data_IF_676089211749
#
_entry.id   IF_676089211749
#
_cell.length_a   1.000
_cell.length_b   1.000
_cell.length_c   1.000
_cell.angle_alpha   90.00
_cell.angle_beta   90.00
_cell.angle_gamma   90.00
#
_symmetry.space_group_name_H-M   'P 1'
#
loop_
_entity.id
_entity.type
_entity.pdbx_description
1 polymer ?
#
# COMPACT_ATOMS: atom_id res chain seq x y z
N UNK A 1 23.98 4.58 -0.95
CA UNK A 1 23.25 2.73 -0.55
C UNK A 1 21.80 2.92 -1.29
N UNK A 2 22.11 1.76 -1.76
CA UNK A 2 21.32 1.30 -2.71
C UNK A 2 20.17 0.76 -2.19
N UNK A 3 19.02 0.53 -1.64
CA UNK A 3 18.12 -0.66 -1.28
C UNK A 3 17.37 -0.89 -1.88
N UNK A 4 17.30 -2.64 -2.15
CA UNK A 4 15.93 -2.97 -2.83
C UNK A 4 14.47 -2.18 -2.11
N UNK A 5 13.44 -1.92 -3.55
CA UNK A 5 12.48 -1.57 -2.88
C UNK A 5 11.22 -3.16 -2.00
N UNK A 6 11.62 -4.26 -2.20
CA UNK A 6 11.40 -5.25 -1.89
C UNK A 6 11.81 -5.42 -0.34
N UNK A 7 13.45 -4.57 0.18
CA UNK A 7 14.08 -4.61 1.13
C UNK A 7 13.27 -3.38 2.07
N UNK A 8 13.06 -2.47 1.40
CA UNK A 8 12.09 -1.00 1.87
C UNK A 8 10.69 -1.30 2.35
N UNK A 9 10.22 -2.20 1.64
CA UNK A 9 8.73 -2.65 2.18
C UNK A 9 8.62 -3.29 3.45
N UNK A 10 9.84 -4.56 3.98
CA UNK A 10 10.04 -4.99 5.06
C UNK A 10 10.38 -4.38 6.26
N UNK A 11 11.25 -3.17 5.77
CA UNK A 11 11.81 -2.70 7.22
C UNK A 11 10.54 -0.92 7.31
N UNK A 12 10.25 -0.55 6.45
CA UNK A 12 9.17 0.19 6.48
C UNK A 12 7.86 -0.61 7.83
N UNK A 13 7.72 -1.67 7.29
CA UNK A 13 6.22 -2.45 8.11
C UNK A 13 6.79 -2.34 9.33
N UNK A 14 8.08 -3.19 9.35
CA UNK A 14 8.27 -3.58 10.50
C UNK A 14 9.03 -2.01 11.42
N UNK A 15 9.40 -0.92 10.88
CA UNK A 15 9.67 0.32 11.59
C UNK A 15 8.67 0.43 12.07
N UNK A 16 7.25 0.93 11.33
CA UNK A 16 5.89 1.31 11.69
C UNK A 16 5.13 0.50 12.60
N UNK A 17 4.95 -0.53 12.66
CA UNK A 17 4.04 -1.69 13.11
C UNK A 17 4.61 -2.75 13.84
N UNK A 18 6.04 -2.74 14.40
CA UNK A 18 6.89 -4.50 14.42
C UNK A 18 6.76 -5.62 13.49
N UNK A 19 5.55 -5.05 12.53
CA UNK A 19 5.39 -6.90 11.94
C UNK A 19 6.07 -7.21 10.72
N UNK A 20 6.07 -8.66 11.16
CA UNK A 20 7.31 -9.79 9.51
C UNK A 20 6.66 -9.84 8.44
N UNK A 21 6.73 -9.62 7.38
CA UNK A 21 6.42 -9.98 6.03
C UNK A 21 6.59 -11.76 6.02
N UNK A 22 5.10 -12.16 5.73
CA UNK A 22 5.23 -13.76 6.03
C UNK A 22 5.94 -14.65 3.61
N UNK A 23 4.92 -13.15 3.09
CA UNK A 23 5.30 -13.44 1.59
C UNK A 23 4.90 -12.00 1.17
N UNK A 24 5.60 -11.76 0.70
CA UNK A 24 5.19 -10.23 -0.98
C UNK A 24 5.31 -10.69 -1.90
N UNK A 25 4.49 -9.65 -2.90
CA UNK A 25 4.61 -9.87 -4.45
C UNK A 25 4.06 -8.71 -4.59
N UNK A 26 4.83 -8.02 -5.58
CA UNK A 26 4.84 -6.51 -6.34
C UNK A 26 3.84 -6.92 -7.53
N UNK A 27 2.55 -6.05 -7.35
CA UNK A 27 1.10 -6.34 -8.21
C UNK A 27 1.36 -5.16 -9.17
N UNK A 28 1.73 -4.18 -8.65
CA UNK A 28 1.75 -2.88 -9.59
C UNK A 28 3.37 -2.09 -9.38
N UNK A 29 3.82 -1.40 -10.52
CA UNK A 29 4.20 -0.18 -10.57
C UNK A 29 3.70 0.99 -11.11
N UNK A 30 3.32 2.09 -10.21
CA UNK A 30 2.63 3.34 -10.35
C UNK A 30 3.26 4.51 -10.71
N UNK A 31 3.05 4.96 -12.27
CA UNK A 31 3.44 6.23 -12.27
C UNK A 31 2.55 7.41 -11.65
N UNK A 32 2.70 7.93 -10.74
CA UNK A 32 2.08 8.97 -10.49
C UNK A 32 2.33 10.53 -10.36
N UNK A 33 1.30 11.24 -10.81
CA UNK A 33 1.09 12.39 -11.38
C UNK A 33 0.13 13.56 -10.52
N UNK A 34 0.60 14.16 -9.79
CA UNK A 34 -0.24 14.98 -9.02
C UNK A 34 0.57 16.26 -8.81
N UNK A 35 -0.53 17.72 -7.99
CA UNK A 35 -0.24 18.45 -7.69
C UNK A 35 -0.74 19.14 -5.98
N UNK A 36 0.89 19.21 -5.21
CA UNK A 36 0.90 19.75 -3.86
C UNK A 36 1.64 20.92 -3.82
N UNK A 37 0.57 21.96 -3.11
CA UNK A 37 1.24 23.41 -2.43
C UNK A 37 1.97 23.80 -3.78
N UNK A 38 1.00 24.15 -4.85
CA UNK A 38 0.89 24.36 -5.92
C UNK A 38 2.35 24.10 -7.05
N UNK A 39 3.10 22.83 -6.48
CA UNK A 39 4.26 22.09 -7.34
C UNK A 39 3.71 20.83 -7.62
N UNK A 40 3.62 20.56 -8.95
CA UNK A 40 4.02 19.39 -9.25
C UNK A 40 4.76 18.11 -9.33
N UNK A 41 4.16 16.97 -8.86
CA UNK A 41 4.87 15.51 -8.23
C UNK A 41 4.78 14.45 -9.37
N UNK A 42 5.89 13.88 -9.74
CA UNK A 42 5.76 12.41 -10.12
C UNK A 42 6.85 11.85 -9.20
N UNK A 43 5.87 10.72 -8.94
CA UNK A 43 6.07 9.61 -8.09
C UNK A 43 6.21 8.03 -8.71
N UNK A 44 7.22 7.62 -8.45
CA UNK A 44 7.21 5.83 -8.96
C UNK A 44 7.14 5.05 -7.83
N UNK A 45 5.80 4.63 -7.63
CA UNK A 45 5.34 3.93 -6.58
C UNK A 45 5.19 2.52 -6.33
N UNK A 46 6.22 1.84 -6.27
CA UNK A 46 5.92 0.25 -5.90
C UNK A 46 4.73 -0.49 -5.23
N UNK A 47 4.00 -1.27 -5.46
CA UNK A 47 2.39 -1.42 -4.86
C UNK A 47 2.87 -3.53 -4.35
N UNK A 48 3.20 -3.79 -3.23
CA UNK A 48 3.22 -5.09 -3.03
C UNK A 48 1.63 -5.52 -1.75
N UNK A 49 1.50 -6.67 -3.00
CA UNK A 49 0.29 -7.47 -2.08
C UNK A 49 1.57 -8.35 -0.80
N UNK A 50 1.22 -7.98 0.44
CA UNK A 50 1.60 -8.29 1.57
C UNK A 50 0.87 -9.62 2.15
N UNK A 51 1.63 -10.74 2.84
CA UNK A 51 1.15 -11.38 3.31
C UNK A 51 1.74 -11.09 5.00
N UNK A 52 1.46 -10.85 6.20
CA UNK A 52 2.09 -10.50 7.81
C UNK A 52 1.34 -11.92 8.30
N UNK A 53 2.15 -12.11 9.45
CA UNK A 53 1.85 -13.38 10.23
C UNK A 53 0.90 -13.02 10.63
N UNK A 54 -0.05 -14.25 11.49
CA UNK A 54 -1.52 -14.60 11.25
C UNK A 54 -1.47 -14.25 12.99
N UNK A 55 -0.50 -13.59 14.02
CA UNK A 55 -0.65 -12.95 15.40
C UNK A 55 -1.29 -11.43 15.16
N UNK A 56 -1.53 -10.68 13.78
CA UNK A 56 -2.17 -9.76 14.10
C UNK A 56 -3.66 -9.68 13.72
N UNK A 57 -3.97 -8.66 15.19
CA UNK A 57 -5.60 -8.30 15.65
C UNK A 57 -5.93 -7.51 14.50
N UNK A 58 -7.17 -8.17 13.88
CA UNK A 58 -7.71 -7.50 11.92
C UNK A 58 -8.58 -6.60 13.52
N UNK A 59 -9.08 -5.12 13.47
CA UNK A 59 -9.90 -4.51 14.02
C UNK A 59 -10.01 -3.47 13.48
N UNK A 60 -11.90 -2.85 13.40
CA UNK A 60 -12.05 -1.76 12.77
C UNK A 60 -11.57 -0.24 13.69
N UNK A 61 -10.95 -0.75 15.37
CA UNK A 61 -10.03 0.59 15.57
C UNK A 61 -9.39 0.80 15.30
N UNK A 62 -9.23 2.56 15.26
CA UNK A 62 -7.93 3.17 14.91
C UNK A 62 -6.63 2.36 16.04
N UNK A 63 -5.21 2.06 15.73
CA UNK A 63 -4.09 2.19 16.21
C UNK A 63 -2.89 3.03 15.38
N UNK A 64 -1.91 2.93 16.75
CA UNK A 64 -1.40 4.03 16.30
C UNK A 64 0.37 3.49 15.45
N UNK A 65 0.82 4.00 14.34
CA UNK A 65 2.05 3.81 14.09
C UNK A 65 2.90 3.91 14.89
N UNK A 66 4.24 3.10 15.28
CA UNK A 66 5.46 3.41 16.29
C UNK A 66 6.27 4.65 15.88
N UNK A 67 6.47 5.08 15.09
CA UNK A 67 7.12 6.26 14.37
C UNK A 67 6.45 7.54 15.30
N UNK A 68 4.73 7.45 14.98
CA UNK A 68 3.98 8.61 15.75
C UNK A 68 3.77 9.21 14.36
N UNK A 69 3.90 8.61 13.55
CA UNK A 69 3.53 9.59 12.73
C UNK A 69 2.24 9.94 12.26
N UNK A 70 1.45 8.83 11.90
CA UNK A 70 0.28 8.43 11.70
C UNK A 70 -0.76 7.82 12.62
N UNK A 71 -1.90 7.25 11.99
CA UNK A 71 -3.16 6.53 12.84
C UNK A 71 -3.35 5.68 11.29
N UNK A 72 -3.71 4.58 12.14
CA UNK A 72 -4.21 3.77 11.10
C UNK A 72 -5.34 2.65 11.39
N UNK A 73 -6.37 2.18 10.46
CA UNK A 73 -7.14 1.27 10.53
C UNK A 73 -7.24 0.11 9.58
N UNK A 74 -8.24 -0.65 10.14
CA UNK A 74 -8.63 -1.52 9.44
C UNK A 74 -9.52 -1.68 8.60
N UNK A 75 -9.85 -1.43 7.43
CA UNK A 75 -10.85 -1.27 6.10
C UNK A 75 -11.20 -2.27 5.66
N UNK A 76 -12.57 -2.59 5.02
CA UNK A 76 -13.34 -3.70 4.70
C UNK A 76 -13.15 -3.11 3.13
N UNK A 77 -12.43 -4.23 2.05
CA UNK A 77 -12.66 -3.78 1.10
C UNK A 77 -13.45 -3.45 -0.07
N UNK A 78 -14.54 -4.10 0.28
CA UNK A 78 -16.30 -3.54 0.04
C UNK A 78 -16.46 -2.07 0.46
N UNK A 79 -15.35 -1.34 1.52
CA UNK A 79 -15.91 -0.20 1.86
C UNK A 79 -15.01 1.16 1.39
N UNK A 80 -13.64 0.24 0.47
CA UNK A 80 -13.06 1.09 0.34
C UNK A 80 -13.10 2.65 -0.58
N UNK A 81 -14.80 2.63 -0.95
CA UNK A 81 -15.12 3.53 -1.57
C UNK A 81 -15.81 4.64 -1.11
N UNK A 82 -16.11 4.43 0.31
CA UNK A 82 -16.59 5.25 1.21
C UNK A 82 -15.24 6.17 1.80
N UNK A 83 -14.10 5.66 1.46
CA UNK A 83 -12.69 6.52 2.05
C UNK A 83 -12.46 7.54 1.42
N UNK A 84 -11.38 8.64 1.83
CA UNK A 84 -10.77 9.38 0.47
C UNK A 84 -9.40 8.66 0.19
N UNK A 85 -8.94 7.22 -0.32
CA UNK A 85 -7.69 6.86 -0.50
C UNK A 85 -7.20 7.35 -1.56
N UNK A 86 -6.45 7.65 -1.87
CA UNK A 86 -5.27 8.03 -2.84
C UNK A 86 -3.79 7.03 -2.75
N UNK A 87 -3.41 6.89 -3.90
CA UNK A 87 -4.42 7.31 -5.16
C UNK A 87 -5.53 6.75 -5.81
N UNK A 88 -6.48 7.72 -6.56
CA UNK A 88 -7.96 7.52 -6.62
C UNK A 88 -8.07 5.98 -7.89
N UNK A 89 -6.77 5.19 -8.18
CA UNK A 89 -6.85 4.34 -9.02
C UNK A 89 -6.89 2.51 -8.08
N UNK A 90 -6.58 2.99 -6.60
CA UNK A 90 -6.56 2.08 -5.36
C UNK A 90 -8.44 1.36 -5.56
N UNK A 91 -8.82 1.94 -5.25
CA UNK A 91 -10.16 2.06 -5.49
C UNK A 91 -10.68 1.01 -6.47
N UNK A 92 -10.20 1.55 -7.62
CA UNK A 92 -11.29 1.39 -9.03
C UNK A 92 -10.44 -0.12 -9.32
N UNK A 93 -8.99 -0.54 -8.76
CA UNK A 93 -8.25 -1.68 -9.15
C UNK A 93 -8.14 -2.31 -8.71
N UNK A 94 -8.70 -2.94 -7.20
CA UNK A 94 -8.97 -4.01 -6.56
C UNK A 94 -9.76 -5.16 -6.70
N UNK A 95 -9.25 -5.62 -7.19
CA UNK A 95 -9.94 -7.61 -7.37
C UNK A 95 -9.11 -8.32 -6.59
N UNK A 96 -9.44 -8.36 -5.19
CA UNK A 96 -8.75 -9.15 -4.65
C UNK A 96 -8.30 -10.81 -5.33
N UNK A 97 -9.45 -10.87 -6.09
CA UNK A 97 -9.73 -12.44 -6.29
C UNK A 97 -8.61 -12.51 -7.36
N UNK A 98 -8.82 -11.41 -8.52
CA UNK A 98 -7.84 -11.72 -9.53
C UNK A 98 -6.23 -11.35 -8.74
N UNK A 99 -6.39 -10.09 -8.22
CA UNK A 99 -4.87 -9.84 -7.63
C UNK A 99 -4.62 -11.33 -6.91
N UNK A 100 -4.98 -12.21 -6.15
CA UNK A 100 -4.35 -13.11 -5.61
C UNK A 100 -4.11 -14.41 -6.62
N UNK A 101 -5.03 -14.51 -7.55
CA UNK A 101 -4.61 -15.34 -8.78
C UNK A 101 -3.31 -15.21 -9.61
N UNK A 102 -3.54 -14.17 -9.85
CA UNK A 102 -2.55 -13.37 -11.21
C UNK A 102 -0.95 -13.10 -10.64
N UNK A 103 0.14 -13.39 -11.05
CA UNK A 103 1.44 -13.11 -10.96
C UNK A 103 1.98 -12.24 -11.74
N UNK A 104 1.30 -11.60 -12.70
CA UNK A 104 1.40 -11.18 -13.55
C UNK A 104 1.63 -8.68 -12.70
N UNK A 105 3.02 -8.93 -13.10
CA UNK A 105 3.01 -7.15 -12.65
C UNK A 105 2.21 -6.03 -13.57
N UNK A 106 1.36 -5.08 -12.82
CA UNK A 106 0.98 -4.01 -14.11
C UNK A 106 1.54 -2.41 -13.50
N UNK A 107 1.52 -2.20 -15.09
CA UNK A 107 2.10 -0.88 -15.04
C UNK A 107 0.60 0.25 -14.93
N UNK A 108 0.50 1.38 -14.15
CA UNK A 108 -0.10 1.86 -13.77
C UNK A 108 0.48 3.35 -14.09
N UNK A 109 -0.55 4.27 -15.27
CA UNK A 109 -0.09 5.77 -15.15
C UNK A 109 -1.04 6.28 -14.68
N UNK A 110 -1.05 6.93 -13.35
CA UNK A 110 -2.10 7.81 -12.67
C UNK A 110 -1.70 9.10 -12.99
N UNK A 111 -2.92 9.88 -13.69
CA UNK A 111 -2.95 11.04 -13.75
C UNK A 111 -3.87 11.93 -12.79
N UNK A 112 -3.85 12.17 -11.95
CA UNK A 112 -4.85 13.47 -11.43
C UNK A 112 -4.73 14.66 -12.31
#
# INVERSE_FOLDING_TARGET
>A
MMEETQETIERELHEEYGWKIKSKRLVWIVENFFRLDNKDFHELGFYYLIQIDDGIEVTETEFNCLEGISVSRWIHISELDQYPIVPEFIRQGIDIGQLQQTREVRHIMNRG
#
